data_IF_370517115291
#
_entry.id   IF_370517115291
#
_cell.length_a   1.000
_cell.length_b   1.000
_cell.length_c   1.000
_cell.angle_alpha   90.00
_cell.angle_beta   90.00
_cell.angle_gamma   90.00
#
_symmetry.space_group_name_H-M   'P 1'
#
loop_
_entity.id
_entity.type
_entity.pdbx_description
1 polymer ?
#
# COMPACT_ATOMS: atom_id res chain seq x y z
N UNK A 1 68.30 -13.28 18.12
CA UNK A 1 68.68 -11.98 17.98
C UNK A 1 67.66 -10.69 17.35
N UNK A 2 67.43 -9.97 18.59
CA UNK A 2 68.22 -8.70 18.77
C UNK A 2 68.04 -7.37 17.57
N UNK A 3 67.11 -6.93 17.45
CA UNK A 3 67.05 -5.67 18.62
C UNK A 3 65.55 -4.42 18.46
N UNK A 4 64.68 -4.69 19.60
CA UNK A 4 65.01 -3.31 19.95
C UNK A 4 65.04 -2.03 19.41
N UNK A 5 63.77 -1.15 19.40
CA UNK A 5 64.45 -0.22 20.53
C UNK A 5 62.93 0.78 20.80
N UNK A 6 62.41 0.89 21.78
CA UNK A 6 61.65 1.86 22.24
C UNK A 6 62.08 3.71 22.02
N UNK A 7 61.01 4.45 22.41
CA UNK A 7 61.25 5.50 23.30
C UNK A 7 60.20 6.51 22.96
N UNK A 8 59.11 6.65 24.15
CA UNK A 8 57.86 7.22 24.65
C UNK A 8 58.69 8.97 25.51
N UNK A 9 57.70 9.33 26.05
CA UNK A 9 57.42 10.53 26.11
C UNK A 9 57.71 12.15 26.51
N UNK A 10 57.47 13.01 26.19
CA UNK A 10 57.75 14.41 26.90
C UNK A 10 56.25 15.11 27.20
N UNK A 11 56.12 15.48 28.20
CA UNK A 11 54.93 16.56 28.55
C UNK A 11 55.85 18.06 28.90
N UNK A 12 54.97 18.88 28.67
CA UNK A 12 55.11 20.23 29.73
C UNK A 12 53.65 20.81 29.81
N UNK A 13 52.88 20.89 30.19
CA UNK A 13 52.70 22.02 31.50
C UNK A 13 52.76 23.65 31.05
N UNK A 14 51.76 24.87 31.13
CA UNK A 14 51.18 24.19 32.34
C UNK A 14 49.91 26.10 31.52
N UNK A 15 48.80 26.53 32.24
CA UNK A 15 47.77 27.32 32.48
C UNK A 15 48.15 28.24 32.36
N UNK A 16 47.11 29.54 32.20
CA UNK A 16 45.77 29.36 32.51
C UNK A 16 44.51 31.03 31.88
N UNK A 17 43.20 30.18 32.00
CA UNK A 17 41.97 30.67 32.24
C UNK A 17 41.90 32.77 31.66
N UNK A 18 41.05 32.43 30.75
CA UNK A 18 39.77 33.41 30.93
C UNK A 18 38.18 32.35 30.40
N UNK A 19 37.43 33.09 31.47
CA UNK A 19 35.92 32.55 31.17
C UNK A 19 35.12 33.30 30.48
N UNK A 20 34.19 31.96 29.65
CA UNK A 20 33.05 33.10 28.90
C UNK A 20 31.96 31.89 28.67
N UNK A 21 30.98 32.26 29.83
CA UNK A 21 29.54 31.77 30.07
C UNK A 21 28.68 31.89 28.76
N UNK A 22 28.04 30.54 28.44
CA UNK A 22 26.34 30.66 28.31
C UNK A 22 26.24 30.06 26.95
N UNK A 23 24.71 28.89 27.30
CA UNK A 23 23.70 28.35 27.16
C UNK A 23 23.68 27.55 25.62
N UNK A 24 23.55 26.24 25.51
CA UNK A 24 22.62 25.43 25.19
C UNK A 24 21.29 25.74 24.38
N UNK A 25 21.70 25.74 22.82
CA UNK A 25 20.12 26.29 22.15
C UNK A 25 19.70 25.45 21.41
N UNK A 26 18.31 24.47 21.92
CA UNK A 26 17.56 23.40 21.11
C UNK A 26 17.43 24.77 20.38
N UNK A 27 17.06 23.85 18.70
CA UNK A 27 16.41 24.00 17.61
C UNK A 27 15.24 23.35 17.29
N UNK A 28 14.32 23.84 17.91
CA UNK A 28 12.92 22.87 17.29
C UNK A 28 12.26 23.94 16.04
N UNK A 29 12.49 23.48 15.04
CA UNK A 29 11.80 24.06 13.81
C UNK A 29 10.46 23.72 13.40
N UNK A 30 9.19 24.74 13.38
CA UNK A 30 8.18 24.76 13.24
C UNK A 30 7.52 24.31 12.44
N UNK A 31 6.36 23.68 12.39
CA UNK A 31 5.33 23.73 11.30
C UNK A 31 4.87 25.07 11.03
N UNK A 32 4.98 24.91 9.21
CA UNK A 32 4.50 25.97 8.37
C UNK A 32 3.23 26.73 9.26
N UNK A 33 2.97 27.52 9.28
CA UNK A 33 1.50 28.80 9.34
C UNK A 33 0.55 28.02 8.07
N UNK A 34 -0.80 28.32 8.25
CA UNK A 34 -1.60 28.11 7.22
C UNK A 34 -1.38 29.64 6.43
N UNK A 35 -1.64 30.08 5.48
CA UNK A 35 -1.94 30.86 4.52
C UNK A 35 -2.74 31.99 5.37
N UNK A 36 -2.79 32.97 5.51
CA UNK A 36 -3.83 34.40 5.88
C UNK A 36 -4.99 33.79 4.55
N UNK A 37 -6.14 33.81 5.24
CA UNK A 37 -7.20 33.41 4.42
C UNK A 37 -7.29 35.16 4.51
N UNK A 38 -7.77 35.74 2.97
CA UNK A 38 -8.68 37.06 2.82
C UNK A 38 -9.16 37.13 3.53
N UNK A 39 -9.36 38.24 4.29
CA UNK A 39 -10.80 38.54 5.42
C UNK A 39 -11.80 38.56 4.86
N UNK A 40 -13.32 38.02 5.21
CA UNK A 40 -14.00 38.30 4.15
C UNK A 40 -14.81 39.36 4.80
N UNK A 41 -16.10 40.10 4.06
CA UNK A 41 -16.60 40.97 4.70
C UNK A 41 -17.40 40.92 5.87
N UNK A 42 -17.61 41.59 6.51
CA UNK A 42 -18.56 41.33 7.89
C UNK A 42 -19.88 40.97 7.68
N UNK A 43 -20.53 40.89 6.50
CA UNK A 43 -22.00 40.23 6.56
C UNK A 43 -22.12 38.77 6.24
N UNK A 44 -21.12 37.96 5.83
CA UNK A 44 -21.15 36.66 5.56
C UNK A 44 -21.30 35.70 6.48
N UNK A 45 -22.15 35.05 6.95
CA UNK A 45 -22.17 33.96 8.08
C UNK A 45 -21.18 32.54 7.68
N UNK A 46 -20.43 32.21 8.72
CA UNK A 46 -18.97 31.31 7.91
C UNK A 46 -20.06 29.95 8.02
N UNK A 47 -20.42 29.91 6.98
CA UNK A 47 -20.82 28.72 6.32
C UNK A 47 -19.72 27.50 6.88
N UNK A 48 -20.57 27.12 7.99
CA UNK A 48 -19.98 25.86 8.58
C UNK A 48 -20.07 24.69 7.34
N UNK A 49 -18.96 24.56 7.46
CA UNK A 49 -18.71 23.17 6.57
C UNK A 49 -19.59 21.86 6.53
N UNK A 50 -20.23 21.45 5.11
CA UNK A 50 -21.27 20.24 5.77
C UNK A 50 -20.48 19.07 6.00
N UNK A 51 -20.95 18.85 7.41
CA UNK A 51 -20.89 17.18 8.03
C UNK A 51 -20.89 16.80 6.54
N UNK A 52 -20.21 15.65 6.77
CA UNK A 52 -20.30 14.73 5.65
C UNK A 52 -21.24 13.88 5.81
N UNK A 53 -22.47 13.85 5.83
CA UNK A 53 -23.48 12.83 6.32
C UNK A 53 -22.69 11.45 5.55
N UNK A 54 -22.76 10.60 7.15
CA UNK A 54 -22.39 9.02 6.72
C UNK A 54 -23.58 8.44 7.02
N UNK A 55 -24.02 7.60 5.50
CA UNK A 55 -24.92 7.19 5.75
C UNK A 55 -24.74 5.64 6.66
N UNK A 56 -25.77 5.36 7.03
CA UNK A 56 -26.17 4.04 7.79
C UNK A 56 -25.36 2.83 6.96
N UNK A 57 -24.69 1.96 7.06
CA UNK A 57 -23.96 1.04 6.16
C UNK A 57 -25.15 -0.04 5.66
N UNK A 58 -26.30 -0.52 6.45
CA UNK A 58 -27.21 -1.37 6.05
C UNK A 58 -28.13 -0.75 4.66
N UNK A 59 -28.02 0.82 4.93
CA UNK A 59 -29.16 1.28 3.77
C UNK A 59 -28.59 1.51 2.70
N UNK A 60 -27.09 0.72 2.10
CA UNK A 60 -26.46 0.63 1.21
C UNK A 60 -26.45 -0.52 0.58
N UNK A 61 -27.03 -1.54 1.74
CA UNK A 61 -26.46 -3.27 0.75
C UNK A 61 -27.85 -3.29 -0.33
N UNK A 62 -27.11 -3.90 -1.47
CA UNK A 62 -27.78 -4.26 -3.06
C UNK A 62 -28.58 -5.46 -2.48
N UNK A 63 -29.95 -5.87 -3.22
CA UNK A 63 -30.47 -7.10 -3.05
C UNK A 63 -29.07 -7.86 -3.53
N UNK A 64 -29.07 -9.39 -2.46
CA UNK A 64 -28.52 -10.48 -2.79
C UNK A 64 -28.95 -10.84 -4.32
N UNK A 65 -27.77 -11.28 -5.04
CA UNK A 65 -28.22 -12.35 -6.09
C UNK A 65 -28.75 -14.17 -5.65
N UNK A 66 -29.81 -14.50 -6.75
CA UNK A 66 -29.98 -16.08 -6.87
C UNK A 66 -29.48 -16.76 -6.68
N UNK A 67 -27.96 -17.05 -6.38
CA UNK A 67 -27.09 -18.07 -7.10
C UNK A 67 -26.84 -19.38 -6.52
N UNK A 68 -26.72 -20.20 -7.01
CA UNK A 68 -26.47 -21.47 -5.80
C UNK A 68 -24.97 -21.23 -5.10
N UNK A 69 -25.12 -21.66 -3.91
CA UNK A 69 -24.16 -21.32 -3.02
C UNK A 69 -23.08 -22.45 -3.36
N UNK A 70 -22.18 -22.98 -4.24
CA UNK A 70 -21.97 -23.90 -4.54
C UNK A 70 -20.05 -23.51 -4.17
N UNK A 71 -19.75 -21.93 -4.40
CA UNK A 71 -18.66 -21.97 -4.32
C UNK A 71 -17.69 -21.16 -2.83
N UNK A 72 -16.41 -22.02 -2.77
CA UNK A 72 -15.47 -21.55 -1.54
C UNK A 72 -14.58 -21.08 -1.75
N UNK A 73 -13.62 -20.71 -0.72
CA UNK A 73 -11.97 -19.74 -0.76
C UNK A 73 -11.33 -21.26 -1.53
N UNK A 74 -11.48 -22.25 -1.99
CA UNK A 74 -10.53 -23.26 -2.37
C UNK A 74 -10.55 -23.00 -4.31
N UNK A 75 -11.92 -22.46 -4.46
CA UNK A 75 -11.60 -21.94 -5.81
C UNK A 75 -10.34 -21.18 -6.43
N UNK A 76 -9.71 -20.30 -5.54
CA UNK A 76 -8.29 -19.44 -5.58
C UNK A 76 -7.24 -19.96 -5.82
N UNK A 77 -7.68 -21.09 -5.03
CA UNK A 77 -6.21 -22.56 -4.72
C UNK A 77 -5.75 -22.85 -6.07
N UNK A 78 -7.18 -23.62 -6.90
CA UNK A 78 -7.21 -24.32 -8.57
C UNK A 78 -7.28 -23.14 -9.28
N UNK A 79 -7.52 -22.16 -9.41
CA UNK A 79 -7.53 -21.11 -9.70
C UNK A 79 -5.68 -20.76 -10.67
N UNK A 80 -5.29 -20.74 -9.37
CA UNK A 80 -3.41 -20.14 -9.05
C UNK A 80 -3.04 -21.62 -9.97
N UNK A 81 -3.46 -22.84 -9.55
CA UNK A 81 -2.75 -23.98 -10.07
C UNK A 81 -3.26 -24.22 -12.15
N UNK A 82 -4.03 -23.88 -12.20
CA UNK A 82 -4.54 -23.86 -13.81
C UNK A 82 -4.04 -22.92 -14.54
N UNK A 83 -3.88 -21.87 -13.72
CA UNK A 83 -2.85 -20.59 -14.10
C UNK A 83 -1.54 -20.94 -14.83
N UNK A 84 -0.85 -21.26 -13.42
CA UNK A 84 0.25 -21.19 -13.86
C UNK A 84 0.94 -23.00 -14.79
N UNK A 85 -0.27 -23.81 -15.03
CA UNK A 85 -0.06 -25.18 -15.59
C UNK A 85 0.18 -24.41 -17.48
N UNK A 86 -1.03 -23.33 -17.44
CA UNK A 86 -1.06 -22.67 -18.73
C UNK A 86 0.05 -22.24 -18.97
N UNK A 87 0.53 -21.39 -18.05
CA UNK A 87 2.07 -20.73 -17.99
C UNK A 87 3.08 -21.00 -18.30
N UNK A 88 3.11 -22.57 -17.84
CA UNK A 88 3.85 -23.50 -18.19
C UNK A 88 4.09 -24.31 -19.64
N UNK A 89 3.19 -24.68 -19.55
CA UNK A 89 2.54 -24.97 -21.32
C UNK A 89 2.84 -24.54 -22.42
N UNK A 90 2.74 -22.44 -21.97
CA UNK A 90 3.52 -22.13 -23.50
C UNK A 90 2.43 -21.79 -24.66
N UNK A 91 1.28 -22.63 -23.94
CA UNK A 91 0.00 -22.74 -25.38
C UNK A 91 -0.34 -21.15 -25.57
N UNK A 92 0.20 -19.94 -26.40
CA UNK A 92 -0.15 -18.80 -25.90
C UNK A 92 -1.46 -19.06 -26.86
N UNK A 93 -1.80 -19.99 -27.71
CA UNK A 93 -2.81 -19.99 -29.36
C UNK A 93 -4.27 -20.15 -28.14
N UNK A 94 -4.04 -21.39 -27.34
CA UNK A 94 -5.22 -22.08 -26.58
C UNK A 94 -5.73 -21.43 -25.28
N UNK A 95 -4.55 -21.15 -24.80
CA UNK A 95 -5.20 -20.03 -23.34
C UNK A 95 -4.89 -18.62 -23.36
N UNK A 96 -5.87 -18.16 -22.95
CA UNK A 96 -5.48 -16.51 -22.58
C UNK A 96 -4.93 -16.44 -21.95
N UNK A 97 -4.57 -16.99 -20.47
CA UNK A 97 -3.70 -16.79 -19.33
C UNK A 97 -2.50 -17.06 -20.16
N UNK A 98 -1.53 -17.86 -20.74
CA UNK A 98 -0.45 -18.09 -21.54
C UNK A 98 -0.38 -17.12 -22.24
N UNK A 99 -0.90 -16.35 -23.00
CA UNK A 99 -1.01 -15.07 -24.06
C UNK A 99 -1.01 -14.00 -23.32
N UNK A 100 -1.07 -13.78 -22.41
CA UNK A 100 -1.65 -12.67 -21.48
C UNK A 100 0.17 -12.79 -20.54
N UNK A 101 0.72 -14.00 -19.94
CA UNK A 101 1.56 -13.58 -19.29
C UNK A 101 3.01 -13.79 -20.73
N UNK A 102 2.76 -14.24 -21.18
CA UNK A 102 3.84 -13.82 -23.20
C UNK A 102 3.96 -12.65 -23.11
N UNK A 103 3.11 -11.54 -23.12
CA UNK A 103 2.71 -10.36 -23.21
C UNK A 103 3.84 -9.70 -22.50
N UNK A 104 4.08 -10.39 -21.49
CA UNK A 104 4.91 -9.45 -19.82
C UNK A 104 3.72 -8.48 -19.37
N UNK A 105 4.47 -8.38 -17.77
CA UNK A 105 3.96 -7.72 -16.85
C UNK A 105 3.28 -6.78 -17.20
N UNK A 106 3.91 -5.43 -17.93
CA UNK A 106 3.08 -4.09 -18.02
C UNK A 106 1.68 -4.60 -18.74
N UNK A 107 1.22 -5.85 -19.61
CA UNK A 107 0.17 -5.98 -19.99
C UNK A 107 -0.54 -7.18 -18.93
N UNK A 108 -0.27 -7.56 -18.48
CA UNK A 108 -0.88 -8.40 -17.00
C UNK A 108 -1.46 -7.16 -16.57
N UNK A 109 -0.40 -6.18 -15.56
CA UNK A 109 -1.04 -5.38 -14.80
C UNK A 109 -1.97 -4.65 -15.41
N UNK A 110 -1.66 -3.77 -16.96
CA UNK A 110 -2.59 -3.23 -17.43
C UNK A 110 -4.01 -3.92 -17.31
N UNK A 111 -4.28 -4.74 -17.60
CA UNK A 111 -5.72 -5.95 -17.55
C UNK A 111 -6.58 -5.65 -16.06
N UNK A 112 -5.18 -6.14 -15.06
CA UNK A 112 -5.72 -5.93 -13.72
C UNK A 112 -6.22 -4.29 -13.53
N UNK A 113 -5.92 -3.66 -13.82
CA UNK A 113 -6.13 -2.16 -13.61
C UNK A 113 -7.67 -1.61 -14.33
N UNK A 114 -7.55 -2.26 -15.48
CA UNK A 114 -8.93 -2.13 -16.14
C UNK A 114 -10.00 -2.65 -15.42
N UNK A 115 -9.83 -3.97 -14.76
CA UNK A 115 -11.26 -4.66 -14.30
C UNK A 115 -11.06 -4.09 -12.64
N UNK A 116 -10.08 -3.35 -11.80
CA UNK A 116 -10.54 -2.90 -11.01
C UNK A 116 -11.16 -1.36 -10.93
N UNK A 117 -10.83 -0.64 -12.42
CA UNK A 117 -11.99 0.39 -12.26
C UNK A 117 -13.24 -0.11 -12.48
N UNK A 118 -13.22 -0.95 -14.14
CA UNK A 118 -14.61 -1.51 -14.07
C UNK A 118 -15.29 -1.74 -12.73
N UNK A 119 -14.89 -2.71 -11.49
CA UNK A 119 -15.78 -2.82 -10.72
C UNK A 119 -15.69 -1.67 -9.51
N UNK A 120 -14.82 -0.98 -9.75
CA UNK A 120 -15.14 0.42 -8.93
C UNK A 120 -16.61 0.74 -9.03
N UNK A 121 -16.92 1.39 -10.99
CA UNK A 121 -17.58 2.03 -11.61
C UNK A 121 -18.67 1.10 -11.32
N UNK A 122 -18.65 -0.29 -11.18
CA UNK A 122 -20.30 -0.64 -11.27
C UNK A 122 -20.87 -0.72 -10.03
N UNK A 123 -20.07 -0.70 -9.06
CA UNK A 123 -19.87 -0.55 -7.31
C UNK A 123 -20.39 0.80 -6.85
N UNK A 124 -20.18 1.77 -7.53
CA UNK A 124 -20.83 3.52 -7.47
C UNK A 124 -22.07 3.61 -8.33
N UNK A 125 -22.54 2.57 -9.50
CA UNK A 125 -23.63 2.60 -9.79
C UNK A 125 -24.24 2.06 -9.18
N UNK A 126 -24.89 1.25 -8.31
CA UNK A 126 -25.44 0.46 -7.38
C UNK A 126 -25.52 -0.97 -8.12
N UNK A 127 -24.75 -1.39 -8.90
CA UNK A 127 -25.13 -2.56 -10.37
C UNK A 127 -24.52 -3.74 -9.85
N UNK A 128 -25.53 -4.25 -8.75
CA UNK A 128 -24.93 -5.61 -8.00
C UNK A 128 -24.28 -6.72 -8.80
N UNK A 129 -24.80 -7.08 -9.45
CA UNK A 129 -24.38 -7.93 -10.55
C UNK A 129 -23.68 -7.77 -11.41
N UNK A 130 -23.30 -6.95 -11.98
CA UNK A 130 -21.85 -6.68 -12.18
C UNK A 130 -20.46 -6.07 -11.26
N UNK A 131 -21.00 -5.71 -10.35
CA UNK A 131 -20.33 -5.64 -9.07
C UNK A 131 -19.29 -7.01 -9.04
N UNK A 132 -20.45 -8.03 -8.76
CA UNK A 132 -19.85 -9.68 -8.18
C UNK A 132 -19.03 -9.81 -9.64
N UNK A 133 -19.59 -10.08 -11.09
CA UNK A 133 -18.82 -10.35 -12.26
C UNK A 133 -17.20 -9.91 -12.30
N UNK A 134 -17.28 -8.30 -12.37
CA UNK A 134 -16.26 -7.33 -12.52
C UNK A 134 -15.13 -7.79 -10.96
N UNK A 135 -15.76 -7.58 -9.94
CA UNK A 135 -14.96 -8.65 -8.65
C UNK A 135 -13.94 -10.01 -9.25
N UNK A 136 -15.41 -10.81 -9.92
CA UNK A 136 -14.30 -11.91 -10.32
C UNK A 136 -13.08 -12.16 -11.04
N UNK A 137 -13.47 -11.02 -12.18
CA UNK A 137 -12.50 -10.87 -13.52
C UNK A 137 -11.28 -9.97 -12.37
N UNK A 138 -11.42 -9.31 -11.57
CA UNK A 138 -10.54 -8.70 -10.72
C UNK A 138 -9.29 -9.62 -9.97
N UNK A 139 -10.17 -10.41 -9.43
CA UNK A 139 -9.61 -11.53 -8.28
C UNK A 139 -8.93 -12.53 -9.82
N UNK A 140 -9.44 -13.00 -10.47
CA UNK A 140 -8.72 -13.77 -11.94
C UNK A 140 -7.11 -13.24 -12.37
N UNK A 141 -7.33 -11.80 -12.65
CA UNK A 141 -6.24 -10.99 -12.87
C UNK A 141 -4.99 -10.82 -12.02
N UNK A 142 -5.67 -10.42 -10.52
CA UNK A 142 -4.92 -10.50 -9.72
C UNK A 142 -3.91 -11.77 -9.84
N UNK A 143 -4.50 -12.82 -10.18
CA UNK A 143 -4.12 -14.32 -9.65
C UNK A 143 -2.73 -14.45 -10.88
N UNK A 144 -3.63 -13.74 -12.39
CA UNK A 144 -2.68 -13.98 -13.00
C UNK A 144 -1.35 -13.30 -12.86
N UNK A 145 -1.53 -11.98 -12.27
CA UNK A 145 0.04 -11.33 -12.04
C UNK A 145 0.73 -12.04 -10.98
N UNK A 146 -0.14 -12.15 -9.83
CA UNK A 146 0.73 -13.40 -9.18
C UNK A 146 1.59 -14.68 -9.83
N UNK A 147 1.10 -15.92 -10.90
CA UNK A 147 1.61 -16.21 -11.43
C UNK A 147 2.97 -15.58 -12.59
N UNK A 148 2.44 -14.51 -12.92
CA UNK A 148 3.35 -14.00 -13.92
C UNK A 148 4.82 -13.19 -13.12
N UNK A 149 4.49 -12.54 -12.10
CA UNK A 149 5.61 -12.95 -10.53
C UNK A 149 6.33 -13.49 -9.88
N UNK A 150 5.62 -14.82 -10.34
CA UNK A 150 6.27 -15.69 -8.82
C UNK A 150 5.53 -16.05 -7.98
N UNK A 151 4.76 -15.29 -7.74
CA UNK A 151 4.04 -15.04 -6.43
C UNK A 151 3.21 -16.31 -5.91
N UNK A 152 3.09 -16.75 -5.16
CA UNK A 152 2.70 -17.88 -4.66
C UNK A 152 1.45 -17.74 -3.81
N UNK A 153 0.07 -17.97 -3.76
CA UNK A 153 -0.72 -17.87 -2.65
C UNK A 153 -0.42 -18.31 -1.62
N UNK A 154 0.53 -18.50 -0.88
CA UNK A 154 0.78 -18.93 0.78
C UNK A 154 1.59 -17.53 0.92
N UNK A 155 1.93 -17.48 0.40
CA UNK A 155 3.08 -15.59 0.44
C UNK A 155 1.27 -14.39 0.92
N UNK A 156 0.57 -14.45 -0.13
CA UNK A 156 -0.13 -13.48 0.33
C UNK A 156 -1.03 -14.14 1.42
N UNK A 157 -1.58 -14.94 1.54
CA UNK A 157 -2.51 -15.11 2.84
C UNK A 157 -1.58 -15.43 4.17
N UNK A 158 0.03 -15.46 4.48
CA UNK A 158 0.71 -15.11 5.93
C UNK A 158 0.31 -13.89 5.54
N UNK A 159 0.71 -12.90 4.68
CA UNK A 159 0.60 -11.50 5.20
C UNK A 159 -0.61 -11.18 5.50
N UNK A 160 -1.83 -11.96 5.16
CA UNK A 160 -3.21 -11.00 5.48
C UNK A 160 -3.33 -11.69 6.72
N UNK A 161 -2.79 -12.96 7.24
CA UNK A 161 -2.57 -13.48 8.62
C UNK A 161 -2.38 -12.72 9.53
N UNK A 162 -0.78 -11.98 9.32
CA UNK A 162 -0.40 -11.55 9.77
C UNK A 162 -0.77 -10.11 10.18
N UNK A 163 -1.66 -9.60 9.46
CA UNK A 163 -2.20 -8.35 9.44
C UNK A 163 -4.15 -8.88 10.72
N UNK A 164 -4.24 -10.02 10.40
CA UNK A 164 -5.56 -10.34 10.96
C UNK A 164 -5.61 -10.21 12.51
N UNK A 165 -6.72 -9.03 13.16
CA UNK A 165 -6.85 -8.67 14.72
C UNK A 165 -5.73 -7.24 14.17
N UNK A 166 -5.09 -6.87 13.53
CA UNK A 166 -4.66 -5.17 14.23
C UNK A 166 -5.32 -4.53 13.14
N UNK A 167 -6.26 -3.59 13.80
CA UNK A 167 -7.00 -2.64 12.95
C UNK A 167 -6.68 -2.19 12.15
N UNK A 168 -7.18 -1.72 10.72
CA UNK A 168 -6.62 -0.72 9.60
C UNK A 168 -6.22 0.85 10.20
N UNK A 169 -6.64 1.54 11.19
CA UNK A 169 -6.48 2.58 11.72
C UNK A 169 -4.68 2.60 12.82
N UNK A 170 -4.62 1.16 13.50
CA UNK A 170 -3.38 0.84 14.23
C UNK A 170 -2.43 -0.06 12.99
N UNK A 171 -2.64 -0.90 12.12
CA UNK A 171 -1.66 -0.82 11.37
C UNK A 171 -1.39 0.20 10.09
N UNK A 172 -2.10 1.50 9.99
CA UNK A 172 -1.61 2.85 9.39
C UNK A 172 -0.42 3.48 10.37
N UNK A 173 -1.07 3.37 11.77
CA UNK A 173 -0.61 4.23 12.61
C UNK A 173 1.03 3.69 13.49
N UNK A 174 1.44 2.62 12.98
CA UNK A 174 2.63 1.93 13.16
C UNK A 174 3.64 1.55 11.93
N UNK A 175 2.74 1.98 10.57
CA UNK A 175 3.93 2.33 9.66
C UNK A 175 5.19 3.23 10.35
N UNK A 176 6.44 3.09 9.96
CA UNK A 176 7.71 3.51 10.18
C UNK A 176 7.38 5.14 9.23
N UNK A 177 7.35 6.27 10.02
CA UNK A 177 7.03 7.78 9.19
C UNK A 177 7.88 7.98 8.41
N UNK A 178 9.17 6.87 8.17
CA UNK A 178 10.53 7.33 7.40
C UNK A 178 10.74 6.47 6.08
N UNK A 179 9.96 5.55 6.00
CA UNK A 179 10.11 4.77 4.97
C UNK A 179 9.17 4.78 3.86
N UNK A 180 8.21 5.32 3.78
CA UNK A 180 7.52 5.83 2.62
C UNK A 180 8.04 6.41 1.83
N UNK A 181 9.54 7.62 2.16
CA UNK A 181 10.41 7.82 0.83
C UNK A 181 11.43 7.11 0.70
N UNK A 182 12.25 6.13 0.96
CA UNK A 182 13.05 5.06 0.26
C UNK A 182 12.69 3.23 0.04
N UNK A 183 11.20 3.13 0.02
CA UNK A 183 11.21 1.75 -0.89
C UNK A 183 10.85 2.14 -2.40
N UNK A 184 10.60 3.48 -2.53
CA UNK A 184 9.46 3.52 -4.15
C UNK A 184 8.18 3.06 -4.15
N UNK A 185 7.95 2.70 -3.25
CA UNK A 185 6.42 1.88 -3.24
C UNK A 185 5.38 3.11 -3.88
N UNK A 186 4.77 3.26 -4.33
CA UNK A 186 3.38 4.41 -4.77
C UNK A 186 2.37 3.66 -3.69
N UNK A 187 2.29 2.73 -2.95
CA UNK A 187 0.98 3.71 -1.82
C UNK A 187 0.95 4.78 -1.26
N UNK A 188 0.30 5.45 -2.07
CA UNK A 188 -0.48 7.01 -1.33
C UNK A 188 -0.80 7.34 -0.13
N UNK A 189 -0.15 7.57 0.71
CA UNK A 189 -0.20 8.34 2.12
C UNK A 189 -1.78 8.27 2.58
#
# INVERSE_FOLDING_TARGET
MAKDTKKKPVKAKAAPKKAAVKKAATKAAAKAAPKPALPLPPEIPAVARPRKATLKAEARHLAPLDVPVTGDIAVLARLWETVEARRLSGDTLGSHSARLIARGTPKVAQKLGEEAVECVIEAIQGNHRETVMESADLLYHLIVLWVDAGIRPEEVWAELERREGISGIAEKASRPKGIVRAAETTKLP
#
